data_IF_058681511390
#
_entry.id   IF_058681511390
#
_cell.length_a   1.000
_cell.length_b   1.000
_cell.length_c   1.000
_cell.angle_alpha   90.00
_cell.angle_beta   90.00
_cell.angle_gamma   90.00
#
_symmetry.space_group_name_H-M   'P 1'
#
loop_
_entity.id
_entity.type
_entity.pdbx_description
1 polymer ?
#
# COMPACT_ATOMS: atom_id res chain seq x y z
N UNK A 1 6.25 4.85 -21.71
CA UNK A 1 5.66 5.60 -20.10
C UNK A 1 6.17 4.93 -19.17
N UNK A 2 7.23 5.10 -18.04
CA UNK A 2 7.36 4.58 -16.88
C UNK A 2 6.35 5.73 -15.76
N UNK A 3 4.95 5.09 -16.14
CA UNK A 3 4.05 6.16 -15.30
C UNK A 3 4.72 5.56 -13.68
N UNK A 4 5.03 6.74 -13.03
CA UNK A 4 5.26 7.00 -11.89
C UNK A 4 4.55 7.21 -10.86
N UNK A 5 4.67 5.85 -9.91
CA UNK A 5 4.15 5.23 -8.61
C UNK A 5 3.39 6.66 -8.01
N UNK A 6 2.19 6.80 -7.50
CA UNK A 6 1.72 7.72 -6.38
C UNK A 6 2.12 7.23 -5.70
N UNK A 7 2.34 8.62 -4.33
CA UNK A 7 2.69 8.49 -3.07
C UNK A 7 2.53 7.33 -2.28
N UNK A 8 1.35 6.83 -2.27
CA UNK A 8 0.89 5.76 -1.51
C UNK A 8 1.52 4.71 -2.17
N UNK A 9 1.33 4.32 -3.40
CA UNK A 9 1.83 3.37 -3.98
C UNK A 9 3.40 2.88 -3.53
N UNK A 10 4.32 4.30 -3.52
CA UNK A 10 5.45 4.32 -3.07
C UNK A 10 5.72 3.93 -2.37
N UNK A 11 4.76 4.20 -0.98
CA UNK A 11 4.91 3.84 0.08
C UNK A 11 4.57 2.15 0.62
N UNK A 12 4.52 2.28 -0.08
CA UNK A 12 3.48 -0.12 -0.49
C UNK A 12 4.77 -0.76 -1.25
N UNK A 13 5.17 -0.18 -1.86
CA UNK A 13 7.03 -0.45 -2.31
C UNK A 13 7.91 -1.19 -1.29
N UNK A 14 7.56 -0.12 -0.52
CA UNK A 14 8.57 0.46 0.63
C UNK A 14 8.19 -0.51 1.57
N UNK A 15 7.02 -0.91 2.03
CA UNK A 15 6.48 -1.82 2.78
C UNK A 15 7.19 -3.14 2.28
N UNK A 16 6.90 -3.31 1.42
CA UNK A 16 7.14 -4.95 0.57
C UNK A 16 8.40 -5.55 0.79
N UNK A 17 9.43 -4.11 0.19
CA UNK A 17 10.89 -4.27 0.41
C UNK A 17 11.28 -4.77 1.91
N UNK A 18 10.76 -3.39 2.65
CA UNK A 18 11.35 -4.07 4.01
C UNK A 18 10.53 -4.75 4.83
N UNK A 19 9.70 -5.61 4.27
CA UNK A 19 9.36 -6.96 4.42
C UNK A 19 10.17 -7.85 4.21
N UNK A 20 10.55 -8.07 3.17
CA UNK A 20 11.58 -8.70 2.29
C UNK A 20 11.06 -9.79 1.56
N UNK A 21 10.18 -9.25 0.30
CA UNK A 21 9.38 -10.31 -0.12
C UNK A 21 10.21 -10.09 -1.42
N UNK A 22 10.19 -11.31 -2.14
CA UNK A 22 10.64 -11.41 -3.73
C UNK A 22 10.96 -10.16 -4.51
N UNK A 23 11.71 -9.58 -5.00
CA UNK A 23 11.78 -8.66 -6.34
C UNK A 23 10.89 -9.04 -7.47
N UNK A 24 10.26 -10.32 -7.83
CA UNK A 24 9.43 -10.30 -9.15
C UNK A 24 8.11 -9.89 -8.23
N UNK A 25 7.60 -10.49 -6.83
CA UNK A 25 6.20 -9.58 -6.39
C UNK A 25 6.45 -8.41 -6.29
N UNK A 26 7.75 -7.84 -5.80
CA UNK A 26 7.67 -6.53 -5.98
C UNK A 26 7.23 -5.71 -7.28
N UNK A 27 8.38 -6.27 -7.78
CA UNK A 27 8.07 -5.73 -9.57
C UNK A 27 6.63 -5.75 -10.12
N UNK A 28 6.24 -6.82 -9.66
CA UNK A 28 4.27 -7.45 -10.50
C UNK A 28 3.33 -6.71 -9.67
N UNK A 29 3.94 -5.88 -8.47
CA UNK A 29 3.16 -5.41 -7.55
C UNK A 29 3.21 -3.71 -7.97
N UNK A 30 4.74 -3.29 -8.67
CA UNK A 30 5.05 -1.84 -9.15
C UNK A 30 4.01 -2.07 -10.50
N UNK A 31 4.24 -2.59 -11.32
CA UNK A 31 3.38 -2.57 -12.57
C UNK A 31 1.61 -2.52 -12.12
N UNK A 32 0.94 -3.01 -10.68
CA UNK A 32 0.13 -3.00 -10.76
C UNK A 32 -0.54 -1.85 -9.78
N UNK A 33 0.76 -0.80 -9.72
CA UNK A 33 0.12 0.34 -9.10
C UNK A 33 0.53 1.54 -9.38
N UNK A 34 0.97 1.22 -10.89
CA UNK A 34 1.97 2.37 -11.40
C UNK A 34 0.26 2.97 -12.05
N UNK A 35 -0.28 2.46 -12.20
CA UNK A 35 -2.36 3.23 -12.81
C UNK A 35 -2.77 3.97 -11.79
N UNK A 36 -2.26 3.25 -10.37
CA UNK A 36 -3.24 3.72 -9.53
C UNK A 36 -2.74 5.15 -8.58
N UNK A 37 -4.34 6.34 -8.30
CA UNK A 37 -4.26 7.55 -7.42
C UNK A 37 -3.93 6.89 -6.28
N UNK A 38 -3.33 8.00 -5.63
CA UNK A 38 -3.64 7.37 -3.96
C UNK A 38 -4.41 6.94 -3.33
N UNK A 39 -5.66 7.48 -3.66
CA UNK A 39 -6.85 6.91 -3.08
C UNK A 39 -6.86 5.15 -3.51
N UNK A 40 -6.76 4.71 -4.86
CA UNK A 40 -6.95 3.70 -5.78
C UNK A 40 -5.60 2.87 -4.91
N UNK A 41 -4.33 3.55 -4.81
CA UNK A 41 -3.41 2.57 -4.00
C UNK A 41 -3.75 2.36 -2.56
N UNK A 42 -4.35 3.04 -1.84
CA UNK A 42 -4.39 2.67 -0.51
C UNK A 42 -5.30 2.08 -0.43
N UNK A 43 -7.09 1.90 -0.93
CA UNK A 43 -7.67 0.86 -0.54
C UNK A 43 -6.88 -0.56 -1.21
N UNK A 44 -6.45 -0.54 -2.30
CA UNK A 44 -5.88 -1.82 -3.22
C UNK A 44 -4.67 -2.45 -1.98
N UNK A 45 -3.99 -1.52 -1.43
CA UNK A 45 -2.81 -1.81 -0.30
C UNK A 45 -3.61 -2.68 0.95
N UNK A 46 -4.65 -1.63 1.85
CA UNK A 46 -5.15 -2.16 2.74
C UNK A 46 -5.88 -3.75 2.99
N UNK A 47 -6.40 -4.21 1.52
CA UNK A 47 -7.10 -5.19 1.34
C UNK A 47 -5.78 -6.59 1.34
N UNK A 48 -4.73 -6.36 0.88
CA UNK A 48 -3.46 -7.28 1.22
C UNK A 48 -2.55 -7.25 1.82
N UNK A 49 -2.93 -6.54 2.21
CA UNK A 49 -1.53 -6.20 3.76
C UNK A 49 -2.19 -7.27 4.94
N UNK A 50 -1.23 -7.74 5.71
CA UNK A 50 -1.00 -7.93 6.65
C UNK A 50 -1.05 -6.94 7.36
N UNK A 51 -1.02 -7.56 8.72
CA UNK A 51 -1.43 -6.55 10.23
C UNK A 51 -0.18 -5.97 10.58
N UNK A 52 1.03 -6.74 9.86
CA UNK A 52 2.68 -6.36 10.60
C UNK A 52 3.00 -5.57 9.48
N UNK A 53 2.36 -5.32 7.81
CA UNK A 53 2.93 -4.36 6.85
C UNK A 53 1.65 -3.20 6.95
N UNK A 54 0.27 -2.95 7.51
CA UNK A 54 -0.48 -2.38 7.48
C UNK A 54 0.01 -1.36 8.68
N UNK A 55 0.70 -1.41 9.67
CA UNK A 55 1.80 -0.71 10.70
C UNK A 55 2.99 -0.12 9.92
N UNK A 56 3.61 -0.77 8.90
CA UNK A 56 4.95 -0.57 8.55
C UNK A 56 4.39 1.15 7.44
N UNK A 57 3.16 0.35 7.05
CA UNK A 57 1.93 1.62 6.04
C UNK A 57 2.13 2.81 6.80
N UNK A 58 1.42 2.77 8.06
CA UNK A 58 0.80 3.53 8.56
C UNK A 58 1.83 4.51 9.38
N UNK A 59 3.49 3.99 9.50
CA UNK A 59 4.74 4.62 10.26
C UNK A 59 4.89 5.57 8.68
N UNK A 60 5.26 4.84 7.67
CA UNK A 60 5.38 5.49 6.06
C UNK A 60 4.49 6.42 6.22
N UNK A 61 3.34 6.54 6.20
CA UNK A 61 2.54 7.39 5.41
C UNK A 61 1.86 8.47 6.89
N UNK A 62 3.24 8.20 8.26
CA UNK A 62 3.00 8.91 9.20
C UNK A 62 1.66 9.14 9.40
N UNK A 63 0.75 8.77 9.96
CA UNK A 63 -0.45 8.56 10.06
C UNK A 63 -0.58 7.49 11.65
N UNK A 64 -1.93 7.37 12.01
CA UNK A 64 -1.95 6.15 12.94
C UNK A 64 -2.37 4.90 12.34
N UNK A 65 -2.58 3.88 13.27
CA UNK A 65 -2.99 2.34 12.87
C UNK A 65 -4.62 2.82 12.72
N UNK A 66 -5.21 3.01 13.63
CA UNK A 66 -6.29 3.21 13.76
C UNK A 66 -7.01 4.04 12.60
N UNK A 67 -6.52 5.25 11.99
CA UNK A 67 -6.78 5.38 10.88
C UNK A 67 -7.19 4.58 9.77
N UNK A 68 -5.73 3.98 9.34
CA UNK A 68 -5.73 2.74 8.29
C UNK A 68 -7.08 1.78 8.39
N UNK A 69 -7.35 1.04 9.74
CA UNK A 69 -8.22 0.47 10.17
C UNK A 69 -9.65 0.87 10.03
N UNK A 70 -9.67 2.51 10.42
CA UNK A 70 -11.24 2.64 10.36
C UNK A 70 -11.46 2.62 8.89
N UNK A 71 -10.45 3.01 7.85
CA UNK A 71 -10.28 3.27 6.53
C UNK A 71 -10.61 1.93 6.19
N UNK A 72 -10.28 0.83 6.26
CA UNK A 72 -10.49 -0.56 5.92
C UNK A 72 -11.86 -0.36 6.39
N UNK A 73 -12.50 -0.79 7.14
CA UNK A 73 -13.72 -1.13 7.70
C UNK A 73 -14.67 -0.11 7.27
N UNK A 74 -14.54 1.07 6.83
CA UNK A 74 -15.14 1.98 5.84
C UNK A 74 -15.39 1.02 4.43
N UNK A 75 -14.76 1.05 4.05
CA UNK A 75 -13.95 0.41 2.19
C UNK A 75 -14.56 -0.83 2.21
N UNK A 76 -14.73 -1.52 3.45
CA UNK A 76 -15.51 -2.61 3.38
C UNK A 76 -17.18 -3.15 3.74
N UNK A 77 -17.86 -1.79 3.95
CA UNK A 77 -18.69 -1.71 3.86
C UNK A 77 -19.41 -0.93 2.26
N UNK A 78 -18.67 -0.38 1.15
CA UNK A 78 -18.72 -0.43 0.01
C UNK A 78 -18.29 -1.81 -0.83
#
# INVERSE_FOLDING_TARGET
MTESLSYVGTKVLECFKDAGLDQNYINDKAVEFSELSNYAALHKALRILDDKNMHRLAQKLEVHIEDLESTLLVLNKI
#
